data_IF_708394988103
#
_entry.id   IF_708394988103
#
_cell.length_a   1.000
_cell.length_b   1.000
_cell.length_c   1.000
_cell.angle_alpha   90.00
_cell.angle_beta   90.00
_cell.angle_gamma   90.00
#
_symmetry.space_group_name_H-M   'P 1'
#
loop_
_entity.id
_entity.type
_entity.pdbx_description
1 polymer ?
#
# COMPACT_ATOMS: atom_id res chain seq x y z
N UNK A 1 68.94 19.05 -3.33
CA UNK A 1 69.23 18.82 -4.68
C UNK A 1 67.95 17.88 -4.97
N UNK A 2 67.23 17.71 -6.32
CA UNK A 2 65.46 17.26 -6.38
C UNK A 2 65.14 16.10 -6.27
N UNK A 3 64.12 15.47 -5.09
CA UNK A 3 63.67 14.18 -5.16
C UNK A 3 62.44 14.36 -6.58
N UNK A 4 62.54 13.73 -7.21
CA UNK A 4 61.51 13.47 -8.03
C UNK A 4 60.57 12.77 -7.78
N UNK A 5 59.06 13.30 -8.03
CA UNK A 5 57.72 12.60 -8.03
C UNK A 5 57.63 11.34 -8.66
N UNK A 6 57.84 10.47 -9.07
CA UNK A 6 57.10 9.53 -9.87
C UNK A 6 56.20 9.44 -9.80
N UNK A 7 55.15 9.60 -10.35
CA UNK A 7 53.55 9.29 -10.26
C UNK A 7 53.65 8.13 -11.11
N UNK A 8 52.90 7.40 -10.60
CA UNK A 8 52.50 5.78 -11.26
C UNK A 8 52.14 5.95 -12.36
N UNK A 9 52.00 5.99 -13.55
CA UNK A 9 51.02 5.92 -15.10
C UNK A 9 50.92 4.24 -14.95
N UNK A 10 49.81 3.65 -14.03
CA UNK A 10 49.24 2.74 -14.40
C UNK A 10 47.69 2.57 -13.98
N UNK A 11 46.42 3.01 -14.44
CA UNK A 11 45.91 2.02 -15.73
C UNK A 11 44.84 2.50 -15.83
N UNK A 12 44.63 3.42 -16.87
CA UNK A 12 43.34 4.37 -17.31
C UNK A 12 42.44 3.10 -17.77
N UNK A 13 43.13 1.88 -18.22
CA UNK A 13 42.29 0.81 -19.41
C UNK A 13 40.51 0.78 -19.02
N UNK A 14 40.20 0.40 -17.93
CA UNK A 14 38.45 0.54 -18.07
C UNK A 14 37.72 1.79 -17.87
N UNK A 15 38.52 3.12 -18.55
CA UNK A 15 37.65 4.34 -18.43
C UNK A 15 37.12 4.18 -19.67
N UNK A 16 37.69 3.63 -20.61
CA UNK A 16 37.51 3.42 -22.16
C UNK A 16 36.32 2.97 -22.11
N UNK A 17 36.15 1.76 -21.76
CA UNK A 17 35.12 0.88 -21.61
C UNK A 17 33.55 1.62 -21.29
N UNK A 18 33.87 2.02 -20.14
CA UNK A 18 32.79 2.87 -19.19
C UNK A 18 32.59 3.86 -20.14
N UNK A 19 33.37 4.73 -20.65
CA UNK A 19 33.21 6.16 -20.90
C UNK A 19 32.10 5.58 -22.55
N UNK A 20 32.78 4.18 -23.42
CA UNK A 20 31.51 4.01 -24.64
C UNK A 20 30.70 3.45 -24.36
N UNK A 21 30.24 2.85 -23.46
CA UNK A 21 28.76 2.24 -22.39
C UNK A 21 28.22 3.58 -22.20
N UNK A 22 29.08 4.25 -21.47
CA UNK A 22 27.63 5.14 -21.20
C UNK A 22 27.46 6.29 -22.35
N UNK A 23 28.11 6.54 -23.35
CA UNK A 23 28.02 7.29 -24.69
C UNK A 23 26.79 6.56 -25.22
N UNK A 24 27.23 5.21 -25.34
CA UNK A 24 25.66 3.99 -26.12
C UNK A 24 24.45 4.33 -25.16
N UNK A 25 24.22 4.26 -24.04
CA UNK A 25 23.59 4.19 -23.03
C UNK A 25 22.92 5.86 -23.27
N UNK A 26 23.35 6.95 -23.63
CA UNK A 26 22.80 8.11 -23.76
C UNK A 26 22.43 8.35 -24.88
N UNK A 27 22.97 7.56 -26.32
CA UNK A 27 22.31 8.09 -27.34
C UNK A 27 20.86 7.19 -27.67
N UNK A 28 20.70 6.06 -26.59
CA UNK A 28 19.87 4.84 -26.42
C UNK A 28 18.48 5.49 -26.09
N UNK A 29 18.99 6.05 -24.83
CA UNK A 29 17.77 7.23 -24.29
C UNK A 29 17.59 8.17 -25.31
N UNK A 30 18.22 8.88 -25.98
CA UNK A 30 17.63 10.24 -26.65
C UNK A 30 16.75 9.95 -27.89
N UNK A 31 17.47 8.75 -28.27
CA UNK A 31 16.75 7.65 -29.40
C UNK A 31 14.87 7.41 -29.20
N UNK A 32 15.06 6.79 -27.68
CA UNK A 32 13.98 6.71 -27.01
C UNK A 32 12.91 7.71 -27.14
N UNK A 33 13.66 8.81 -26.34
CA UNK A 33 12.62 10.37 -26.29
C UNK A 33 12.23 10.84 -28.11
N UNK A 34 13.04 10.76 -28.99
CA UNK A 34 12.54 11.56 -29.96
C UNK A 34 11.66 9.93 -30.66
N UNK A 35 11.56 8.41 -30.41
CA UNK A 35 10.90 7.67 -30.96
C UNK A 35 9.06 7.93 -30.47
N UNK A 36 9.15 8.42 -28.98
CA UNK A 36 7.84 8.64 -28.29
C UNK A 36 7.53 9.61 -28.77
N UNK A 37 7.60 10.72 -29.56
CA UNK A 37 7.56 12.00 -29.78
C UNK A 37 6.70 11.78 -30.97
N UNK A 38 6.80 10.76 -31.47
CA UNK A 38 6.00 10.50 -33.07
C UNK A 38 4.90 9.70 -32.53
N UNK A 39 4.59 9.18 -31.74
CA UNK A 39 3.22 8.76 -31.79
C UNK A 39 2.16 9.50 -30.78
N UNK A 40 2.61 10.36 -30.59
CA UNK A 40 1.59 11.21 -30.07
C UNK A 40 0.39 12.28 -31.05
N UNK A 41 1.00 12.22 -32.03
CA UNK A 41 -0.22 12.62 -33.47
C UNK A 41 -1.40 11.74 -34.18
N UNK A 42 -1.33 10.79 -33.21
CA UNK A 42 -2.46 9.88 -34.02
C UNK A 42 -3.78 9.83 -33.03
N UNK A 43 -3.25 10.42 -31.68
CA UNK A 43 -4.46 10.68 -30.75
C UNK A 43 -5.22 11.60 -30.86
N UNK A 44 -4.44 12.81 -31.31
CA UNK A 44 -5.03 14.27 -31.12
C UNK A 44 -6.68 14.54 -31.91
N UNK A 45 -6.51 13.69 -33.16
CA UNK A 45 -7.88 13.70 -33.91
C UNK A 45 -9.07 13.59 -33.32
N UNK A 46 -8.99 12.02 -32.63
CA UNK A 46 -9.81 11.10 -32.06
C UNK A 46 -10.88 11.74 -31.35
N UNK A 47 -9.99 12.61 -30.75
CA UNK A 47 -10.99 13.68 -29.13
C UNK A 47 -11.50 14.51 -29.90
N UNK A 48 -11.48 15.87 -30.76
CA UNK A 48 -11.47 16.41 -31.41
C UNK A 48 -12.91 16.35 -32.46
N UNK A 49 -12.72 14.91 -32.96
CA UNK A 49 -14.51 14.10 -33.32
C UNK A 49 -15.04 13.67 -32.26
N UNK A 50 -14.98 13.68 -31.24
CA UNK A 50 -15.66 13.29 -29.92
C UNK A 50 -16.09 14.50 -29.75
N UNK A 51 -15.63 15.85 -29.29
CA UNK A 51 -15.82 16.81 -28.61
C UNK A 51 -17.04 17.86 -29.46
N UNK A 52 -16.75 17.47 -31.07
CA UNK A 52 -17.69 17.97 -31.95
C UNK A 52 -18.91 17.21 -31.91
N UNK A 53 -18.94 16.23 -31.85
CA UNK A 53 -20.59 14.85 -31.72
C UNK A 53 -21.50 15.80 -30.86
N UNK A 54 -20.75 16.28 -29.72
CA UNK A 54 -21.48 16.07 -28.26
C UNK A 54 -22.50 17.46 -27.95
N UNK A 55 -22.10 18.47 -29.04
CA UNK A 55 -22.11 20.02 -29.39
C UNK A 55 -23.67 19.95 -30.31
N UNK A 56 -24.35 19.23 -30.69
CA UNK A 56 -25.17 19.33 -31.82
C UNK A 56 -26.52 18.66 -31.64
N UNK A 57 -27.11 19.16 -29.99
CA UNK A 57 -28.05 19.35 -29.56
C UNK A 57 -29.06 20.43 -28.95
N UNK A 58 -29.35 20.77 -29.89
CA UNK A 58 -29.44 22.40 -29.49
C UNK A 58 -31.16 22.51 -28.80
N UNK A 59 -31.30 23.83 -27.76
CA UNK A 59 -32.03 24.23 -27.24
C UNK A 59 -33.15 24.23 -28.56
N UNK A 60 -34.79 23.88 -28.49
CA UNK A 60 -35.43 24.45 -28.97
C UNK A 60 -36.84 24.54 -28.26
N UNK A 61 -37.17 26.21 -27.76
CA UNK A 61 -38.38 26.31 -27.72
C UNK A 61 -39.67 26.10 -28.18
N UNK A 62 -40.50 25.08 -27.58
CA UNK A 62 -42.08 24.99 -27.58
C UNK A 62 -42.66 24.72 -26.24
N UNK A 63 -43.33 25.95 -26.02
CA UNK A 63 -44.66 25.97 -25.10
C UNK A 63 -45.51 25.94 -25.84
N UNK A 64 -46.42 24.54 -25.64
CA UNK A 64 -47.71 23.58 -25.89
C UNK A 64 -47.87 22.77 -24.53
N UNK A 65 -48.99 23.35 -23.79
CA UNK A 65 -50.13 21.93 -22.87
C UNK A 65 -49.93 21.07 -23.41
N UNK A 66 -50.18 19.69 -22.19
CA UNK A 66 -50.70 18.33 -22.22
C UNK A 66 -50.19 18.06 -20.89
N UNK A 67 -51.22 17.79 -19.39
CA UNK A 67 -51.50 16.84 -19.05
C UNK A 67 -50.94 16.32 -17.90
N UNK A 68 -50.86 16.51 -16.66
CA UNK A 68 -49.81 15.48 -15.80
C UNK A 68 -50.32 13.74 -15.93
N UNK A 69 -49.47 13.03 -16.42
CA UNK A 69 -49.63 11.28 -16.28
C UNK A 69 -48.58 11.63 -15.24
N UNK A 70 -49.26 10.85 -13.98
CA UNK A 70 -48.51 10.40 -12.82
C UNK A 70 -47.29 9.05 -13.58
N UNK A 71 -45.91 9.47 -13.53
CA UNK A 71 -44.92 8.58 -13.64
C UNK A 71 -44.71 7.85 -12.74
N UNK A 72 -45.10 6.59 -12.88
CA UNK A 72 -44.90 5.64 -11.13
C UNK A 72 -43.40 5.33 -11.58
N UNK A 73 -42.46 5.98 -10.88
CA UNK A 73 -41.22 5.39 -10.77
C UNK A 73 -40.60 3.78 -10.75
N UNK A 74 -39.94 3.01 -11.75
CA UNK A 74 -39.91 1.72 -11.03
C UNK A 74 -38.96 1.89 -9.67
N UNK A 75 -39.11 0.70 -8.59
CA UNK A 75 -38.07 0.63 -8.06
C UNK A 75 -37.06 0.88 -8.08
N UNK A 76 -35.64 1.99 -7.53
CA UNK A 76 -34.73 2.42 -8.08
C UNK A 76 -33.74 0.78 -7.68
N UNK A 77 -33.15 0.51 -8.43
CA UNK A 77 -32.14 -0.51 -7.89
C UNK A 77 -31.65 -0.40 -5.90
N UNK A 78 -31.54 -0.72 -5.41
CA UNK A 78 -31.61 -0.53 -4.20
C UNK A 78 -29.84 -0.55 -4.23
N UNK A 79 -29.20 0.47 -4.21
CA UNK A 79 -28.18 0.80 -4.30
C UNK A 79 -27.29 -0.03 -2.83
N UNK A 80 -26.05 -1.02 -3.22
CA UNK A 80 -25.35 -2.09 -2.11
C UNK A 80 -24.88 -0.77 -0.85
N UNK A 81 -25.22 -1.21 0.07
CA UNK A 81 -24.76 -0.75 1.26
C UNK A 81 -23.13 -0.70 1.09
N UNK A 82 -22.42 0.17 1.21
CA UNK A 82 -20.79 0.57 1.38
C UNK A 82 -20.37 0.04 2.30
N UNK A 83 -19.78 -1.21 2.23
CA UNK A 83 -18.50 -1.46 2.90
C UNK A 83 -17.92 -0.51 4.28
N UNK A 84 -17.80 -1.16 5.11
CA UNK A 84 -16.89 -0.39 5.95
C UNK A 84 -15.47 -1.10 6.68
N UNK A 85 -14.22 -0.77 6.08
CA UNK A 85 -12.89 -1.30 5.79
C UNK A 85 -12.50 -0.46 7.50
N UNK A 86 -11.65 -1.79 7.67
CA UNK A 86 -10.80 -1.37 9.21
C UNK A 86 -9.24 -1.68 8.87
N UNK A 87 -8.30 -0.29 8.87
CA UNK A 87 -6.85 -0.43 8.10
C UNK A 87 -5.88 -0.42 9.02
N UNK A 88 -5.02 -0.90 9.43
CA UNK A 88 -3.90 -0.99 9.80
C UNK A 88 -2.82 -0.25 9.02
N UNK A 89 -1.88 0.78 9.28
CA UNK A 89 -1.18 1.30 9.11
C UNK A 89 0.22 1.34 10.19
N UNK A 90 0.83 0.44 9.40
CA UNK A 90 2.35 0.15 10.51
C UNK A 90 3.61 1.37 9.97
N UNK A 91 4.48 1.59 10.61
CA UNK A 91 5.79 2.25 10.16
C UNK A 91 6.99 2.43 11.49
N UNK A 92 7.80 2.59 10.78
CA UNK A 92 9.38 2.36 11.55
C UNK A 92 9.28 3.68 11.77
N UNK A 93 11.20 4.07 12.26
CA UNK A 93 11.44 5.02 12.61
C UNK A 93 11.62 5.63 10.79
N UNK A 94 11.07 7.11 11.40
CA UNK A 94 11.29 8.34 10.10
C UNK A 94 9.87 7.99 9.31
N UNK A 95 9.06 7.49 9.45
CA UNK A 95 7.81 6.59 8.69
C UNK A 95 7.05 7.31 8.83
N UNK A 96 6.68 8.61 10.07
CA UNK A 96 5.82 9.46 10.78
C UNK A 96 4.83 10.35 9.60
N UNK A 97 5.64 10.63 8.49
CA UNK A 97 5.24 11.56 7.76
C UNK A 97 4.55 10.82 6.48
N UNK A 98 4.97 9.94 6.51
CA UNK A 98 4.66 8.26 5.48
C UNK A 98 3.12 7.84 5.77
N UNK A 99 3.38 7.57 7.10
CA UNK A 99 1.70 7.30 7.68
C UNK A 99 1.03 8.10 7.46
N UNK A 100 1.09 9.44 7.67
CA UNK A 100 0.12 10.38 7.63
C UNK A 100 -0.35 10.91 6.44
N UNK A 101 0.79 10.45 5.04
CA UNK A 101 0.07 10.54 4.17
C UNK A 101 -1.03 9.76 3.87
N UNK A 102 -0.42 8.58 4.07
CA UNK A 102 -1.29 7.41 3.79
C UNK A 102 -2.43 7.43 4.36
N UNK A 103 -2.76 7.28 5.54
CA UNK A 103 -3.99 8.32 6.28
C UNK A 103 -4.92 8.87 5.46
N UNK A 104 -4.47 10.24 5.41
CA UNK A 104 -4.93 11.21 4.25
C UNK A 104 -5.91 10.95 3.27
N UNK A 105 -4.99 10.35 2.39
CA UNK A 105 -5.50 9.37 1.56
C UNK A 105 -5.70 8.68 1.15
N UNK A 106 -6.34 7.87 2.08
CA UNK A 106 -7.36 6.94 2.22
C UNK A 106 -8.40 6.74 2.82
N UNK A 107 -8.47 7.86 3.98
CA UNK A 107 -9.41 8.73 5.34
C UNK A 107 -11.11 8.50 4.37
N UNK A 108 -11.51 7.80 5.24
CA UNK A 108 -13.19 7.94 5.42
C UNK A 108 -13.94 7.88 6.24
N UNK A 109 -15.27 8.48 7.03
CA UNK A 109 -15.78 8.34 8.09
C UNK A 109 -16.01 7.45 8.47
N UNK A 110 -17.00 6.48 7.57
CA UNK A 110 -17.43 5.08 7.88
C UNK A 110 -16.14 4.09 8.04
N UNK A 111 -15.14 4.52 8.08
CA UNK A 111 -13.96 2.96 8.13
C UNK A 111 -13.21 3.62 9.56
N UNK A 112 -12.46 2.53 9.96
CA UNK A 112 -11.76 2.28 11.51
C UNK A 112 -10.35 2.08 10.85
N UNK A 113 -9.22 3.15 11.46
CA UNK A 113 -8.02 3.00 11.47
C UNK A 113 -7.23 2.98 12.87
N UNK A 114 -6.21 1.86 13.15
CA UNK A 114 -4.89 1.65 13.87
C UNK A 114 -3.48 2.52 13.29
N UNK A 115 -2.82 3.20 13.87
CA UNK A 115 -1.63 3.71 13.47
C UNK A 115 -1.10 2.83 14.25
N UNK A 116 0.52 2.12 13.81
CA UNK A 116 1.42 1.72 14.67
C UNK A 116 2.67 1.91 14.14
N UNK A 117 3.43 2.58 15.19
CA UNK A 117 4.53 3.21 15.12
C UNK A 117 5.43 2.42 15.85
N UNK A 118 6.70 1.60 15.50
CA UNK A 118 7.11 0.65 16.44
C UNK A 118 8.20 1.16 17.23
N UNK A 119 8.94 0.28 17.86
CA UNK A 119 10.10 0.44 18.89
C UNK A 119 11.49 1.31 18.66
N UNK A 120 11.54 1.03 17.04
CA UNK A 120 12.86 1.62 16.55
C UNK A 120 12.45 2.95 16.20
N UNK A 121 11.73 3.72 16.31
CA UNK A 121 10.86 5.22 16.16
C UNK A 121 11.18 5.98 17.54
N UNK A 122 11.89 7.34 17.20
CA UNK A 122 12.07 7.61 18.29
C UNK A 122 10.56 8.18 19.34
N UNK A 123 10.85 8.25 20.77
CA UNK A 123 9.50 8.47 21.45
C UNK A 123 8.92 9.63 21.02
N UNK A 124 9.64 10.66 20.57
CA UNK A 124 9.06 11.85 20.05
C UNK A 124 8.39 12.10 18.84
N UNK A 125 8.99 11.24 17.84
CA UNK A 125 7.88 10.93 16.26
C UNK A 125 6.33 9.74 16.68
N UNK A 126 7.00 9.02 17.44
CA UNK A 126 5.42 8.32 17.95
C UNK A 126 4.24 9.62 19.13
N UNK A 127 4.76 10.44 19.80
CA UNK A 127 4.02 11.38 20.48
C UNK A 127 3.63 12.28 19.59
N UNK A 128 4.78 12.59 18.32
CA UNK A 128 4.20 13.52 17.43
C UNK A 128 3.14 12.88 16.22
N UNK A 129 3.23 11.56 16.20
CA UNK A 129 1.87 10.99 15.53
C UNK A 129 0.71 10.88 16.22
N UNK A 130 0.85 10.54 17.52
CA UNK A 130 -0.39 10.57 18.31
C UNK A 130 -1.28 12.09 18.75
N UNK A 131 -0.10 13.06 19.08
CA UNK A 131 -0.53 14.78 18.90
C UNK A 131 -1.63 15.15 17.54
N UNK A 132 -1.01 14.36 16.63
CA UNK A 132 -1.09 14.50 15.12
C UNK A 132 -3.03 14.09 15.29
N UNK A 133 -3.08 12.94 15.38
CA UNK A 133 -4.11 12.41 15.50
C UNK A 133 -5.51 13.13 16.65
N UNK A 134 -4.68 13.35 17.48
CA UNK A 134 -5.35 13.99 19.13
C UNK A 134 -6.25 15.08 18.63
N UNK A 135 -5.59 15.96 17.55
CA UNK A 135 -5.62 17.38 17.60
C UNK A 135 -6.19 17.97 16.23
N UNK A 136 -6.21 16.46 15.17
CA UNK A 136 -7.26 16.76 14.03
C UNK A 136 -9.05 16.63 14.16
N UNK A 137 -9.59 17.87 14.04
CA UNK A 137 -10.92 17.96 14.62
C UNK A 137 -11.73 16.84 13.80
N UNK A 138 -11.77 16.55 12.63
CA UNK A 138 -12.41 15.40 11.73
C UNK A 138 -12.11 14.10 12.62
N UNK A 139 -10.76 13.72 12.47
CA UNK A 139 -10.36 12.48 13.36
C UNK A 139 -11.09 12.47 14.75
N UNK A 140 -11.00 13.60 15.27
CA UNK A 140 -11.64 13.98 16.80
C UNK A 140 -13.25 13.59 16.68
N UNK A 141 -14.11 14.28 16.34
CA UNK A 141 -15.05 14.32 15.94
C UNK A 141 -15.67 13.03 15.11
N UNK A 142 -15.33 12.20 14.32
CA UNK A 142 -16.05 11.01 14.34
C UNK A 142 -15.20 10.08 14.82
N UNK A 143 -14.31 9.60 16.08
CA UNK A 143 -13.70 8.73 16.32
C UNK A 143 -13.16 7.86 15.95
N UNK A 144 -12.57 7.83 14.51
CA UNK A 144 -12.36 6.35 14.28
C UNK A 144 -10.92 6.31 13.83
N UNK A 145 -9.74 7.45 14.33
CA UNK A 145 -8.56 7.02 13.83
C UNK A 145 -7.84 6.62 15.46
N UNK A 146 -7.22 5.93 15.61
CA UNK A 146 -6.46 5.39 17.08
C UNK A 146 -4.71 5.25 16.88
N UNK A 147 -4.11 5.64 18.08
CA UNK A 147 -2.88 5.39 17.85
C UNK A 147 -2.56 3.86 18.90
N UNK A 148 -1.97 3.04 18.27
CA UNK A 148 -1.06 2.05 19.70
C UNK A 148 -0.29 2.80 20.19
N UNK A 149 -0.54 3.28 21.60
CA UNK A 149 0.19 3.79 22.49
C UNK A 149 1.30 2.65 23.04
N UNK A 150 1.21 1.19 23.08
CA UNK A 150 1.99 0.41 23.87
C UNK A 150 2.83 0.05 22.58
N UNK A 151 3.80 0.33 21.73
CA UNK A 151 4.42 -0.20 20.35
C UNK A 151 5.34 -1.29 20.68
N UNK A 152 4.87 -1.62 19.96
CA UNK A 152 5.41 -3.80 19.32
C UNK A 152 7.07 -2.55 18.76
N UNK A 153 8.31 -3.80 19.30
CA UNK A 153 9.31 -3.83 18.30
C UNK A 153 9.11 -5.00 17.19
N UNK A 154 9.44 -4.44 16.06
CA UNK A 154 9.36 -5.32 15.05
C UNK A 154 10.45 -5.74 14.22
N UNK A 155 10.55 -6.70 14.12
CA UNK A 155 11.82 -7.56 12.64
C UNK A 155 11.42 -7.86 11.83
N UNK A 156 12.15 -7.34 10.84
CA UNK A 156 11.96 -7.62 9.14
C UNK A 156 12.13 -9.00 9.52
N UNK A 157 11.12 -9.91 8.79
CA UNK A 157 10.59 -11.33 8.68
C UNK A 157 10.62 -11.80 9.81
N UNK A 158 10.72 -11.36 10.96
CA UNK A 158 10.51 -12.06 12.49
C UNK A 158 8.73 -12.46 12.27
N UNK A 159 8.43 -12.90 13.14
CA UNK A 159 6.97 -13.50 13.45
C UNK A 159 6.67 -12.23 14.37
N UNK A 160 7.30 -11.01 14.88
CA UNK A 160 6.41 -9.69 15.84
C UNK A 160 6.20 -9.05 14.34
N UNK A 161 6.07 -9.12 13.25
CA UNK A 161 5.56 -8.49 12.15
C UNK A 161 4.16 -8.94 12.29
N UNK A 162 3.99 -10.44 12.15
CA UNK A 162 2.61 -10.94 12.02
C UNK A 162 1.97 -10.80 13.61
N UNK A 163 2.64 -10.36 14.69
CA UNK A 163 2.41 -10.66 15.91
C UNK A 163 1.87 -9.22 16.39
N UNK A 164 2.31 -7.96 15.67
CA UNK A 164 2.00 -6.29 15.27
C UNK A 164 0.61 -6.49 14.75
N UNK A 165 0.33 -7.06 13.20
CA UNK A 165 -0.65 -7.27 12.58
C UNK A 165 -1.75 -8.27 13.47
N UNK A 166 -2.12 -8.99 14.15
CA UNK A 166 -2.64 -9.64 15.19
C UNK A 166 -2.92 -8.59 16.36
N UNK A 167 -2.34 -7.98 16.94
CA UNK A 167 -2.22 -7.23 17.83
C UNK A 167 -3.04 -6.08 17.38
N UNK A 168 -3.32 -5.32 16.38
CA UNK A 168 -3.72 -3.91 15.60
C UNK A 168 -5.66 -4.76 15.50
N UNK A 169 -5.70 -6.18 14.74
CA UNK A 169 -6.67 -6.53 14.48
C UNK A 169 -7.72 -6.65 15.92
N UNK A 170 -6.77 -7.49 17.01
CA UNK A 170 -6.96 -7.62 18.47
C UNK A 170 -7.98 -6.12 18.99
N UNK A 171 -7.03 -4.84 18.93
CA UNK A 171 -7.58 -3.60 19.37
C UNK A 171 -8.56 -3.43 18.24
N UNK A 172 -9.33 -3.76 16.82
CA UNK A 172 -9.79 -3.20 16.17
C UNK A 172 -10.87 -4.18 16.51
N UNK A 173 -10.73 -5.16 16.48
CA UNK A 173 -12.25 -6.44 16.90
C UNK A 173 -12.70 -6.05 18.49
N UNK A 174 -11.83 -5.74 19.48
CA UNK A 174 -12.42 -4.99 20.56
C UNK A 174 -13.11 -3.61 20.96
N UNK A 175 -12.65 -2.83 19.89
CA UNK A 175 -13.58 -1.28 19.55
C UNK A 175 -15.37 -1.37 19.10
N UNK A 176 -15.22 -2.49 17.89
CA UNK A 176 -15.91 -2.58 17.18
C UNK A 176 -15.94 -3.87 15.87
N UNK A 177 -16.80 -4.34 15.97
CA UNK A 177 -17.13 -5.65 15.01
C UNK A 177 -17.69 -5.21 13.73
N UNK A 178 -18.20 -4.15 13.44
CA UNK A 178 -18.88 -3.51 12.55
C UNK A 178 -18.49 -3.56 11.09
N UNK A 179 -17.25 -3.80 11.34
CA UNK A 179 -16.38 -3.49 9.71
C UNK A 179 -16.59 -5.01 9.01
N UNK A 180 -16.68 -4.71 7.77
CA UNK A 180 -16.52 -5.70 6.52
C UNK A 180 -14.93 -6.53 6.72
N UNK A 181 -14.14 -5.98 6.59
CA UNK A 181 -12.72 -5.73 5.81
C UNK A 181 -12.06 -5.26 6.90
N UNK A 182 -10.43 -6.39 6.74
CA UNK A 182 -9.53 -5.77 7.23
C UNK A 182 -8.29 -5.41 6.65
N UNK A 183 -7.66 -4.57 6.84
CA UNK A 183 -6.58 -4.28 5.19
C UNK A 183 -5.14 -3.78 6.33
N UNK A 184 -3.82 -4.46 5.76
CA UNK A 184 -2.81 -4.07 6.49
C UNK A 184 -2.04 -3.36 5.25
N UNK A 185 -1.61 -2.24 5.74
CA UNK A 185 -0.65 -1.31 4.82
C UNK A 185 0.63 -1.07 5.85
N UNK A 186 1.40 -0.36 5.35
CA UNK A 186 3.01 -0.55 5.50
C UNK A 186 2.96 1.43 5.05
N UNK A 187 3.72 2.11 5.95
CA UNK A 187 3.70 3.30 5.35
C UNK A 187 4.30 3.24 3.87
N UNK A 188 5.00 2.49 3.16
CA UNK A 188 6.01 2.28 2.10
C UNK A 188 4.30 2.64 0.77
N UNK A 189 3.17 1.97 1.12
CA UNK A 189 2.15 1.98 0.29
C UNK A 189 1.52 3.12 0.02
N UNK A 190 0.43 2.98 -1.22
CA UNK A 190 -0.38 4.71 -1.73
C UNK A 190 -1.20 3.74 -2.50
N UNK A 191 -2.73 4.40 -2.17
CA UNK A 191 -3.34 3.87 -2.84
C UNK A 191 -3.58 4.12 -4.39
N UNK A 192 -4.04 3.83 -5.12
CA UNK A 192 -4.27 3.39 -6.72
C UNK A 192 -5.22 3.72 -7.29
N UNK A 193 -6.16 3.83 -6.60
CA UNK A 193 -7.91 4.04 -6.61
C UNK A 193 -8.02 4.90 -5.51
N UNK A 194 -9.16 5.86 -5.66
CA UNK A 194 -9.80 6.51 -4.82
C UNK A 194 -10.53 5.95 -3.76
N UNK A 195 -10.30 6.15 -2.19
CA UNK A 195 -11.48 5.64 -1.45
C UNK A 195 -12.66 5.30 -2.31
N UNK A 196 -13.87 6.29 -2.63
CA UNK A 196 -14.61 5.84 -3.16
C UNK A 196 -15.20 4.73 -3.77
N UNK A 197 -14.28 4.99 -4.84
CA UNK A 197 -14.12 3.70 -5.80
C UNK A 197 -13.34 2.50 -5.49
N UNK A 198 -12.88 1.91 -4.39
CA UNK A 198 -12.52 0.83 -3.51
C UNK A 198 -13.84 0.48 -2.91
N UNK A 199 -14.70 1.52 -2.27
CA UNK A 199 -15.65 1.09 -1.28
C UNK A 199 -16.55 0.90 -2.51
N UNK A 200 -17.36 1.29 -3.71
CA UNK A 200 -17.73 0.82 -4.64
C UNK A 200 -17.67 -0.35 -5.00
N UNK A 201 -16.61 -0.33 -5.92
CA UNK A 201 -16.31 -2.00 -5.38
C UNK A 201 -16.63 -3.03 -5.38
N UNK A 202 -16.01 -2.56 -3.91
CA UNK A 202 -16.20 -3.77 -2.88
C UNK A 202 -17.94 -4.01 -2.36
N UNK A 203 -18.65 -2.69 -2.84
CA UNK A 203 -20.04 -2.87 -2.53
C UNK A 203 -20.43 -4.31 -3.48
N UNK A 204 -20.21 -4.15 -4.36
CA UNK A 204 -20.51 -5.61 -5.44
C UNK A 204 -20.41 -6.85 -4.66
N UNK A 205 -19.16 -6.97 -4.13
CA UNK A 205 -18.32 -8.31 -3.80
C UNK A 205 -19.37 -8.64 -2.65
N UNK A 206 -19.81 -10.38 -2.19
CA UNK A 206 -19.83 -11.12 -0.94
C UNK A 206 -18.83 -10.78 -0.21
N UNK A 207 -19.41 -10.50 1.24
CA UNK A 207 -19.04 -10.12 2.47
C UNK A 207 -17.72 -11.26 2.80
N UNK A 208 -18.25 -12.56 2.63
CA UNK A 208 -17.38 -13.47 3.02
C UNK A 208 -16.47 -13.69 2.49
N UNK A 209 -15.66 -12.97 1.23
CA UNK A 209 -14.84 -13.30 0.65
C UNK A 209 -13.38 -12.55 1.28
N UNK A 210 -12.25 -13.73 1.19
CA UNK A 210 -11.21 -12.63 1.58
C UNK A 210 -10.40 -13.02 0.38
N UNK A 211 -9.22 -11.69 0.21
CA UNK A 211 -8.43 -11.71 -0.54
C UNK A 211 -6.67 -11.73 -0.60
N UNK A 212 -6.35 -12.94 -0.85
CA UNK A 212 -5.15 -13.17 -0.77
C UNK A 212 -4.35 -13.74 -1.43
N UNK A 213 -3.11 -13.13 -1.89
CA UNK A 213 -2.08 -13.94 -2.97
C UNK A 213 -1.62 -15.28 -1.95
N UNK A 214 -1.77 -16.48 -2.69
CA UNK A 214 -0.93 -17.49 -2.33
C UNK A 214 -0.30 -18.56 -3.27
N UNK A 215 0.09 -18.80 -2.71
CA UNK A 215 0.87 -20.50 -3.90
C UNK A 215 0.74 -21.98 -2.97
N UNK A 216 0.40 -22.90 -3.29
CA UNK A 216 0.74 -23.80 -2.82
C UNK A 216 1.98 -24.89 -3.09
N UNK A 217 2.42 -24.06 -4.75
CA UNK A 217 3.81 -24.53 -4.91
C UNK A 217 4.87 -24.12 -4.16
N UNK A 218 5.65 -25.16 -3.58
CA UNK A 218 6.62 -24.46 -2.30
C UNK A 218 8.13 -24.15 -3.12
N UNK A 219 8.35 -25.60 -3.99
CA UNK A 219 9.75 -25.39 -4.52
C UNK A 219 10.45 -25.32 -3.60
N UNK A 220 11.61 -24.46 -4.06
CA UNK A 220 12.76 -24.19 -3.25
C UNK A 220 12.53 -23.25 -1.92
N UNK A 221 11.30 -22.66 -1.94
CA UNK A 221 10.94 -22.02 -0.74
C UNK A 221 10.84 -22.80 0.33
N UNK A 222 10.26 -24.42 -0.06
CA UNK A 222 10.42 -25.19 1.54
C UNK A 222 11.35 -25.45 2.34
N UNK A 223 12.84 -25.61 1.77
CA UNK A 223 13.83 -25.62 2.29
C UNK A 223 14.35 -24.45 2.80
N UNK A 224 13.96 -22.73 2.13
CA UNK A 224 14.02 -22.05 2.65
C UNK A 224 13.60 -20.74 3.73
N UNK A 225 12.43 -21.25 3.84
CA UNK A 225 11.14 -20.95 4.87
C UNK A 225 10.65 -21.47 5.45
N UNK A 226 10.25 -22.92 5.54
CA UNK A 226 9.24 -23.88 6.06
C UNK A 226 10.60 -24.47 7.05
N UNK A 227 11.18 -25.24 6.62
CA UNK A 227 12.05 -26.10 7.58
C UNK A 227 13.11 -25.23 8.11
N UNK A 228 13.83 -23.90 7.95
CA UNK A 228 14.43 -23.65 9.16
C UNK A 228 13.81 -22.94 10.57
N UNK A 229 14.57 -23.09 11.05
CA UNK A 229 13.71 -22.49 12.50
C UNK A 229 14.90 -20.97 12.99
N UNK A 230 13.90 -20.07 13.13
CA UNK A 230 14.01 -18.41 13.28
C UNK A 230 14.06 -18.09 15.07
N UNK A 231 14.97 -17.21 15.20
CA UNK A 231 14.47 -16.45 16.35
C UNK A 231 14.37 -14.77 16.41
N UNK A 232 13.28 -14.61 17.24
CA UNK A 232 13.24 -13.12 16.69
C UNK A 232 13.47 -12.73 17.96
N UNK A 233 14.39 -12.32 18.23
CA UNK A 233 14.85 -11.10 19.46
C UNK A 233 14.16 -9.95 19.79
N UNK A 234 13.22 -10.21 19.06
CA UNK A 234 12.58 -8.32 18.81
C UNK A 234 11.12 -8.78 19.90
N UNK A 235 11.08 -9.99 20.18
CA UNK A 235 10.20 -10.72 21.42
C UNK A 235 10.38 -10.53 22.65
N UNK A 236 12.10 -10.38 23.42
CA UNK A 236 12.28 -10.65 24.38
C UNK A 236 13.24 -9.50 25.01
N UNK A 237 14.12 -8.78 24.02
CA UNK A 237 14.82 -7.80 23.93
C UNK A 237 14.08 -6.41 23.21
N UNK A 238 14.66 -5.33 24.15
CA UNK A 238 14.22 -3.70 24.20
C UNK A 238 14.89 -3.20 22.80
N UNK A 239 15.91 -4.06 22.30
CA UNK A 239 16.56 -3.17 21.16
C UNK A 239 16.72 -4.04 19.98
N UNK A 240 16.09 -3.44 19.08
CA UNK A 240 16.29 -3.82 17.88
C UNK A 240 17.40 -4.48 17.23
N UNK A 241 16.87 -5.91 16.38
CA UNK A 241 18.83 -6.71 15.96
C UNK A 241 17.75 -7.71 14.70
N UNK A 242 18.38 -7.99 14.19
CA UNK A 242 17.97 -9.51 12.67
C UNK A 242 17.90 -10.89 13.73
N UNK A 243 17.12 -11.01 13.16
CA UNK A 243 16.44 -12.63 13.28
C UNK A 243 17.58 -13.72 13.74
N UNK A 244 17.82 -14.36 14.37
CA UNK A 244 18.63 -15.76 14.16
C UNK A 244 18.12 -17.02 13.80
N UNK A 245 19.33 -17.62 12.96
CA UNK A 245 18.80 -18.98 12.45
C UNK A 245 19.60 -19.63 13.38
N UNK A 246 18.55 -21.01 13.62
CA UNK A 246 19.26 -22.00 14.22
C UNK A 246 19.94 -22.70 13.04
N UNK A 247 21.23 -23.23 13.61
CA UNK A 247 21.85 -24.11 12.87
C UNK A 247 20.66 -25.52 12.62
N UNK A 248 19.76 -25.85 13.55
CA UNK A 248 18.98 -27.16 13.54
C UNK A 248 17.87 -26.83 12.83
N UNK A 249 17.44 -28.03 11.43
CA UNK A 249 15.69 -27.57 10.94
C UNK A 249 14.60 -28.52 11.63
N UNK A 250 13.81 -28.10 11.53
CA UNK A 250 12.40 -28.64 11.62
C UNK A 250 12.02 -29.87 10.39
N UNK A 251 11.18 -30.48 10.67
CA UNK A 251 10.40 -31.32 9.67
C UNK A 251 9.24 -30.52 9.25
N UNK A 252 8.65 -30.27 8.04
CA UNK A 252 7.32 -29.92 7.36
C UNK A 252 6.14 -30.51 8.01
N UNK A 253 5.63 -29.82 8.91
CA UNK A 253 4.44 -29.51 9.20
C UNK A 253 3.69 -30.83 7.94
N UNK A 254 2.63 -31.77 8.52
CA UNK A 254 2.19 -32.97 7.73
C UNK A 254 0.41 -32.83 8.11
N UNK A 255 -0.13 -32.39 9.29
CA UNK A 255 -1.35 -31.92 9.73
C UNK A 255 -2.13 -30.84 8.61
N UNK A 256 -1.26 -30.27 7.93
CA UNK A 256 -1.90 -29.24 7.13
C UNK A 256 -1.44 -28.86 5.73
N UNK A 257 -1.91 -28.72 4.68
CA UNK A 257 -1.08 -27.95 3.27
C UNK A 257 -0.74 -26.51 4.04
N UNK A 258 0.46 -26.52 3.47
CA UNK A 258 1.38 -24.83 3.41
C UNK A 258 1.04 -24.02 2.20
N UNK A 259 0.67 -22.55 2.53
CA UNK A 259 0.34 -21.81 1.38
C UNK A 259 1.60 -20.75 1.73
N UNK A 260 2.19 -20.24 0.79
CA UNK A 260 3.02 -19.32 0.94
C UNK A 260 2.57 -18.08 -0.05
N UNK A 261 2.45 -17.11 0.70
CA UNK A 261 2.07 -15.65 -0.04
C UNK A 261 2.83 -14.22 0.27
N UNK A 262 2.12 -13.04 -0.18
CA UNK A 262 2.45 -12.37 0.67
C UNK A 262 2.11 -11.56 1.76
N UNK A 263 2.00 -10.88 2.29
CA UNK A 263 2.59 -10.19 3.61
C UNK A 263 0.96 -9.19 3.75
N UNK A 264 0.60 -8.62 2.54
CA UNK A 264 -0.14 -7.92 2.21
C UNK A 264 -1.64 -8.91 1.94
N UNK A 265 -3.00 -8.50 2.70
CA UNK A 265 -4.23 -9.04 2.69
C UNK A 265 -5.29 -8.47 3.44
N UNK A 266 -6.96 -8.76 2.48
CA UNK A 266 -7.72 -8.02 2.89
C UNK A 266 -8.68 -9.12 3.48
N UNK A 267 -8.78 -9.07 4.88
CA UNK A 267 -9.28 -10.17 5.62
C UNK A 267 -10.63 -10.00 6.08
N UNK A 268 -11.47 -11.12 6.43
CA UNK A 268 -13.20 -10.89 7.32
C UNK A 268 -12.34 -10.41 9.02
#
# INVERSE_FOLDING_TARGET
MKARALISVTERKWMIPFMASSLVSFTLILAAVVSSNKSQKSNASLYDHLINGFRQSGIEDNSQLLTETQIVQPPTPSVPLAPKLAYLISGTKGDSHRMKRVLQAIYHPNNQYILHLDLEALPKERIDLARYVKLNPIFVDVGNVDVIGKANLVTYRGPTMTACTLHAAAILLKKGSDWDWFINLSASDYPLITQDDLLHVLSFLPRDLNFLEHTSDLGWKEVQRVKPIIIDPGLYLSRKSDIFWATQRRAVPNAFKLFLGNLFCTLL
#
